data_IF_666801443410
#
_entry.id   IF_666801443410
#
_cell.length_a   1.000
_cell.length_b   1.000
_cell.length_c   1.000
_cell.angle_alpha   90.00
_cell.angle_beta   90.00
_cell.angle_gamma   90.00
#
_symmetry.space_group_name_H-M   'P 1'
#
loop_
_entity.id
_entity.type
_entity.pdbx_description
1 polymer ?
#
# COMPACT_ATOMS: atom_id res chain seq x y z
N UNK A 1 -20.73 18.39 -7.89
CA UNK A 1 -20.24 17.34 -8.80
C UNK A 1 -19.28 16.50 -8.19
N UNK A 2 -18.78 16.47 -7.29
CA UNK A 2 -17.70 15.69 -6.64
C UNK A 2 -18.60 14.60 -5.91
N UNK A 3 -19.00 14.99 -4.39
CA UNK A 3 -19.84 14.20 -3.69
C UNK A 3 -20.37 12.85 -4.56
N UNK A 4 -21.13 13.21 -5.80
CA UNK A 4 -21.75 12.23 -7.13
C UNK A 4 -20.46 11.62 -7.46
N UNK A 5 -19.60 11.91 -7.79
CA UNK A 5 -18.51 10.75 -7.72
C UNK A 5 -18.11 9.72 -6.96
N UNK A 6 -18.21 10.04 -5.75
CA UNK A 6 -17.82 9.20 -4.73
C UNK A 6 -18.72 8.34 -5.09
N UNK A 7 -20.40 8.31 -4.47
CA UNK A 7 -21.51 7.68 -4.89
C UNK A 7 -21.66 6.76 -6.04
N UNK A 8 -21.23 7.52 -7.23
CA UNK A 8 -20.95 6.25 -8.90
C UNK A 8 -19.73 5.74 -8.48
N UNK A 9 -18.77 6.03 -7.76
CA UNK A 9 -18.03 5.03 -7.73
C UNK A 9 -17.99 3.58 -6.82
N UNK A 10 -18.44 4.52 -5.97
CA UNK A 10 -18.94 3.16 -4.72
C UNK A 10 -19.68 2.15 -5.40
N UNK A 11 -21.04 3.03 -6.43
CA UNK A 11 -22.04 1.75 -6.90
C UNK A 11 -20.89 1.02 -8.30
N UNK A 12 -19.56 1.53 -8.88
CA UNK A 12 -19.18 1.02 -9.58
C UNK A 12 -17.97 0.14 -9.01
N UNK A 13 -18.06 0.45 -7.71
CA UNK A 13 -16.96 -0.47 -7.56
C UNK A 13 -17.58 -2.09 -6.83
N UNK A 14 -18.80 -2.23 -5.86
CA UNK A 14 -19.50 -2.78 -6.08
C UNK A 14 -19.92 -3.43 -7.07
N UNK A 15 -20.46 -3.41 -8.36
CA UNK A 15 -20.64 -4.29 -9.16
C UNK A 15 -19.15 -4.49 -9.88
N UNK A 16 -18.42 -4.02 -10.03
CA UNK A 16 -17.14 -4.98 -10.75
C UNK A 16 -16.51 -5.50 -9.83
N UNK A 17 -16.74 -5.59 -8.62
CA UNK A 17 -16.24 -6.48 -7.26
C UNK A 17 -16.96 -7.85 -7.48
N UNK A 18 -18.34 -7.60 -7.30
CA UNK A 18 -19.24 -8.64 -7.60
C UNK A 18 -19.13 -9.53 -8.55
N UNK A 19 -19.19 -9.06 -9.75
CA UNK A 19 -18.44 -9.54 -10.98
C UNK A 19 -17.50 -10.33 -10.54
N UNK A 20 -16.01 -9.84 -10.69
CA UNK A 20 -14.41 -10.70 -10.73
C UNK A 20 -14.78 -11.50 -8.88
N UNK A 21 -15.37 -11.23 -7.85
CA UNK A 21 -15.68 -12.51 -7.23
C UNK A 21 -16.61 -13.77 -7.42
N UNK A 22 -17.21 -13.32 -8.11
CA UNK A 22 -18.54 -14.23 -9.17
C UNK A 22 -17.62 -15.01 -9.84
N UNK A 23 -16.67 -14.49 -11.07
CA UNK A 23 -15.76 -14.95 -11.75
C UNK A 23 -14.72 -15.68 -11.23
N UNK A 24 -14.29 -15.31 -9.77
CA UNK A 24 -13.49 -15.99 -9.44
C UNK A 24 -13.92 -17.51 -8.35
N UNK A 25 -15.18 -17.16 -8.17
CA UNK A 25 -15.69 -18.46 -7.33
C UNK A 25 -15.98 -19.70 -8.83
N UNK A 26 -16.49 -19.26 -9.71
CA UNK A 26 -16.81 -19.44 -10.70
C UNK A 26 -16.03 -20.51 -11.44
N UNK A 27 -14.10 -20.35 -11.42
CA UNK A 27 -13.11 -20.60 -12.02
C UNK A 27 -12.50 -21.61 -11.25
N UNK A 28 -12.82 -21.53 -9.60
CA UNK A 28 -12.59 -22.51 -8.64
C UNK A 28 -13.42 -23.56 -8.79
N UNK A 29 -14.64 -23.54 -8.96
CA UNK A 29 -15.69 -24.57 -8.87
C UNK A 29 -15.46 -25.23 -10.11
N UNK A 30 -15.52 -24.84 -11.37
CA UNK A 30 -14.94 -25.35 -12.60
C UNK A 30 -13.52 -25.98 -12.92
N UNK A 31 -12.61 -25.33 -12.20
CA UNK A 31 -11.18 -25.14 -12.95
C UNK A 31 -10.65 -26.58 -13.78
N UNK A 32 -11.26 -27.42 -13.21
CA UNK A 32 -10.21 -29.09 -14.23
C UNK A 32 -10.77 -28.71 -15.41
N UNK A 33 -12.40 -28.30 -15.88
CA UNK A 33 -12.76 -28.57 -17.04
C UNK A 33 -12.38 -26.80 -17.65
N UNK A 34 -12.33 -26.19 -17.13
CA UNK A 34 -11.75 -24.98 -17.55
C UNK A 34 -10.23 -24.58 -17.91
N UNK A 35 -9.68 -25.88 -17.39
CA UNK A 35 -8.04 -25.85 -18.10
C UNK A 35 -7.81 -26.96 -19.17
N UNK A 36 -8.64 -28.00 -18.95
CA UNK A 36 -8.58 -28.92 -20.30
C UNK A 36 -9.89 -28.18 -21.62
N UNK A 37 -10.46 -27.01 -21.11
CA UNK A 37 -11.24 -25.99 -22.80
C UNK A 37 -9.83 -24.86 -22.68
N UNK A 38 -8.50 -24.65 -22.22
CA UNK A 38 -7.73 -24.49 -22.82
C UNK A 38 -7.42 -23.21 -21.60
N UNK A 39 -8.06 -23.00 -20.37
CA UNK A 39 -7.72 -21.96 -19.57
C UNK A 39 -6.33 -21.87 -19.43
N UNK A 40 -5.66 -21.03 -19.67
CA UNK A 40 -4.28 -20.85 -18.92
C UNK A 40 -4.02 -20.08 -17.64
N UNK A 41 -2.86 -20.46 -16.79
CA UNK A 41 -2.49 -20.36 -15.58
C UNK A 41 -2.52 -18.94 -15.20
N UNK A 42 -1.15 -17.73 -16.71
CA UNK A 42 -1.79 -16.48 -16.51
C UNK A 42 -3.12 -15.83 -16.54
N UNK A 43 -3.98 -16.03 -17.21
CA UNK A 43 -5.40 -15.83 -16.96
C UNK A 43 -6.03 -15.84 -15.60
N UNK A 44 -6.08 -16.85 -14.47
CA UNK A 44 -6.18 -16.85 -13.54
C UNK A 44 -5.67 -16.04 -12.46
N UNK A 45 -4.26 -15.70 -12.61
CA UNK A 45 -3.61 -14.93 -11.99
C UNK A 45 -3.76 -13.23 -12.49
N UNK A 46 -4.41 -13.29 -13.63
CA UNK A 46 -4.94 -11.85 -14.09
C UNK A 46 -6.71 -11.31 -13.16
N UNK A 47 -7.30 -12.46 -13.14
CA UNK A 47 -8.18 -12.80 -12.26
C UNK A 47 -7.79 -12.08 -10.71
N UNK A 48 -6.87 -12.34 -10.19
CA UNK A 48 -6.88 -12.81 -8.96
C UNK A 48 -5.64 -11.17 -8.76
N UNK A 49 -4.90 -10.62 -9.48
CA UNK A 49 -4.80 -9.46 -9.46
C UNK A 49 -5.14 -8.24 -9.99
N UNK A 50 -6.39 -8.28 -10.53
CA UNK A 50 -7.76 -7.93 -10.64
C UNK A 50 -8.32 -7.56 -9.12
N UNK A 51 -8.41 -8.58 -8.48
CA UNK A 51 -9.50 -8.38 -7.41
C UNK A 51 -8.18 -7.96 -6.56
N UNK A 52 -7.33 -8.03 -6.22
CA UNK A 52 -6.20 -7.29 -5.05
C UNK A 52 -6.66 -5.73 -5.73
N UNK A 53 -6.45 -5.58 -7.35
CA UNK A 53 -6.19 -4.20 -7.56
C UNK A 53 -7.28 -3.35 -6.99
N UNK A 54 -8.71 -4.49 -7.09
CA UNK A 54 -10.14 -3.74 -5.91
C UNK A 54 -10.03 -3.63 -4.65
N UNK A 55 -9.11 -4.36 -4.53
CA UNK A 55 -8.95 -3.93 -2.78
C UNK A 55 -8.44 -3.07 -2.34
N UNK A 56 -7.25 -3.04 -2.74
CA UNK A 56 -6.48 -1.51 -3.06
C UNK A 56 -6.75 -0.53 -3.12
N UNK A 57 -7.88 -0.10 -4.32
CA UNK A 57 -8.79 1.03 -5.04
C UNK A 57 -9.32 1.04 -3.05
N UNK A 58 -10.53 0.40 -2.86
CA UNK A 58 -10.90 0.22 -1.98
C UNK A 58 -10.41 1.13 -0.76
N UNK A 59 -9.15 0.41 -0.06
CA UNK A 59 -8.32 1.17 0.80
C UNK A 59 -8.14 2.41 0.36
N UNK A 60 -7.80 2.72 -0.85
CA UNK A 60 -7.24 4.03 -0.48
C UNK A 60 -8.20 5.54 -0.62
N UNK A 61 -9.29 4.89 -0.82
CA UNK A 61 -10.62 5.73 -0.62
C UNK A 61 -10.95 5.83 1.08
N UNK A 62 -11.25 4.36 1.66
CA UNK A 62 -11.83 4.14 2.93
C UNK A 62 -10.86 4.49 4.01
N UNK A 63 -9.57 4.15 4.46
CA UNK A 63 -8.32 3.62 4.97
C UNK A 63 -8.45 3.11 5.65
N UNK A 64 -9.50 1.54 5.41
CA UNK A 64 -10.14 0.16 5.90
C UNK A 64 -8.44 -0.29 5.91
N UNK A 65 -8.17 -0.60 6.66
CA UNK A 65 -6.49 -1.86 6.98
C UNK A 65 -6.93 -3.17 6.42
N UNK A 66 -8.34 -3.73 6.35
CA UNK A 66 -8.58 -4.90 6.42
C UNK A 66 -8.79 -4.97 4.85
N UNK A 67 -8.97 -3.73 4.02
CA UNK A 67 -8.70 -3.84 2.77
C UNK A 67 -7.76 -4.19 1.83
N UNK A 68 -6.32 -3.20 2.55
CA UNK A 68 -5.14 -3.37 2.31
C UNK A 68 -4.23 -4.98 2.49
N UNK A 69 -4.98 -6.08 4.04
CA UNK A 69 -4.58 -6.91 4.12
C UNK A 69 -5.20 -7.89 2.95
N UNK A 70 -5.84 -7.96 2.59
CA UNK A 70 -7.00 -8.68 1.63
C UNK A 70 -5.49 -8.25 0.38
N UNK A 71 -5.33 -6.92 -0.46
CA UNK A 71 -5.10 -6.95 -1.50
C UNK A 71 -3.63 -7.58 -1.20
N UNK A 72 -2.98 -7.42 -0.28
CA UNK A 72 -1.52 -8.57 -0.37
C UNK A 72 -2.14 -9.88 -0.13
N UNK A 73 -3.00 -10.39 0.11
CA UNK A 73 -3.15 -12.06 0.19
C UNK A 73 -3.22 -12.19 -1.32
N UNK A 74 -4.20 -11.78 -1.91
CA UNK A 74 -4.45 -11.68 -3.54
C UNK A 74 -3.03 -11.33 -4.33
N UNK A 75 -2.71 -10.62 -3.87
CA UNK A 75 -0.71 -10.48 -4.89
C UNK A 75 -0.02 -11.36 -4.29
N UNK A 76 0.35 -11.80 -2.97
CA UNK A 76 1.39 -12.82 -2.70
C UNK A 76 1.06 -14.24 -3.22
N UNK A 77 -0.46 -14.09 -3.21
CA UNK A 77 -0.54 -15.64 -3.65
C UNK A 77 -0.91 -15.38 -5.42
N UNK A 78 -1.05 -14.61 -6.29
CA UNK A 78 -0.33 -14.55 -7.21
C UNK A 78 1.38 -14.68 -7.68
N UNK A 79 1.35 -13.50 -6.43
CA UNK A 79 3.61 -13.86 -6.70
C UNK A 79 3.82 -15.30 -6.29
N UNK A 80 3.92 -15.75 -5.45
CA UNK A 80 4.27 -17.33 -4.72
C UNK A 80 4.04 -18.48 -5.17
N UNK A 81 2.54 -18.12 -6.38
CA UNK A 81 2.02 -19.69 -7.20
C UNK A 81 2.73 -18.96 -8.73
N UNK A 82 3.47 -17.87 -9.23
CA UNK A 82 3.91 -17.78 -10.10
C UNK A 82 3.12 -18.24 -11.40
N UNK A 83 2.14 -17.19 -11.58
CA UNK A 83 1.12 -17.63 -12.52
C UNK A 83 0.98 -17.26 -13.45
N UNK A 84 2.46 -16.24 -13.80
CA UNK A 84 2.69 -15.56 -15.16
C UNK A 84 4.23 -16.08 -15.55
N UNK A 85 4.48 -17.55 -15.53
CA UNK A 85 5.89 -18.04 -15.14
C UNK A 85 5.76 -18.76 -16.67
N UNK A 86 4.55 -18.99 -17.60
CA UNK A 86 4.20 -19.87 -18.87
C UNK A 86 4.66 -19.13 -19.52
N UNK A 87 4.11 -18.14 -19.68
CA UNK A 87 3.66 -17.36 -20.99
C UNK A 87 4.85 -16.25 -20.85
N UNK A 88 5.39 -15.85 -19.93
CA UNK A 88 6.33 -14.76 -19.91
C UNK A 88 7.41 -13.92 -21.36
N UNK A 89 7.90 -15.04 -21.82
CA UNK A 89 8.73 -15.33 -23.20
C UNK A 89 8.10 -15.28 -24.34
N UNK A 90 6.77 -15.44 -24.56
CA UNK A 90 5.52 -15.83 -25.77
C UNK A 90 4.84 -14.14 -26.24
N UNK A 91 4.75 -13.42 -25.06
CA UNK A 91 3.97 -11.90 -25.04
C UNK A 91 4.37 -11.16 -24.43
N UNK A 92 4.89 -9.75 -25.45
CA UNK A 92 5.26 -8.75 -24.89
C UNK A 92 4.11 -8.28 -23.83
N UNK A 93 2.55 -8.03 -24.46
CA UNK A 93 1.58 -8.05 -23.37
C UNK A 93 1.70 -8.26 -22.32
N UNK A 94 1.49 -9.91 -22.08
CA UNK A 94 1.96 -10.34 -20.71
C UNK A 94 2.91 -10.03 -19.47
N UNK A 95 4.38 -10.09 -20.31
CA UNK A 95 5.30 -9.69 -19.54
C UNK A 95 4.94 -8.04 -19.15
N UNK A 96 4.56 -7.03 -20.03
CA UNK A 96 3.87 -6.01 -19.43
C UNK A 96 2.60 -6.09 -18.38
N UNK A 97 2.08 -6.90 -18.31
CA UNK A 97 0.87 -7.61 -17.29
C UNK A 97 1.99 -7.63 -15.98
N UNK A 98 2.97 -9.17 -16.28
CA UNK A 98 3.46 -9.14 -14.81
C UNK A 98 4.16 -7.89 -14.27
N UNK A 99 5.33 -7.29 -15.29
CA UNK A 99 5.54 -5.74 -14.77
C UNK A 99 4.89 -4.69 -13.82
N UNK A 100 3.52 -4.47 -14.47
CA UNK A 100 2.57 -3.88 -13.83
C UNK A 100 1.70 -4.54 -12.48
N UNK A 101 1.45 -5.97 -12.70
CA UNK A 101 1.53 -6.78 -11.07
C UNK A 101 2.61 -6.53 -10.82
N UNK A 102 3.92 -6.52 -10.10
CA UNK A 102 5.10 -6.17 -9.79
C UNK A 102 4.54 -4.89 -9.13
N UNK A 103 4.61 -4.11 -9.86
CA UNK A 103 4.67 -2.40 -9.18
C UNK A 103 3.52 -2.36 -8.17
N UNK A 104 2.73 -2.64 -8.79
CA UNK A 104 1.16 -2.68 -7.75
C UNK A 104 1.43 -3.42 -6.23
N UNK A 105 1.99 -4.97 -6.34
CA UNK A 105 2.40 -5.72 -5.55
C UNK A 105 3.31 -4.56 -4.39
N UNK A 106 4.21 -4.27 -5.32
CA UNK A 106 5.34 -3.47 -4.62
C UNK A 106 4.74 -2.41 -3.92
N UNK A 107 3.92 -1.39 -4.07
CA UNK A 107 2.92 -0.68 -3.05
C UNK A 107 2.54 -1.07 -2.34
N UNK A 108 1.42 -2.07 -2.32
CA UNK A 108 0.62 -2.72 -1.11
C UNK A 108 1.72 -3.09 0.00
N UNK A 109 2.98 -3.84 -1.00
CA UNK A 109 3.62 -3.75 0.48
C UNK A 109 4.33 -3.02 0.99
N UNK A 110 4.69 -1.87 0.23
CA UNK A 110 5.54 -0.59 0.95
C UNK A 110 4.47 -0.05 1.88
N UNK A 111 3.01 0.20 1.49
CA UNK A 111 1.91 0.43 2.27
C UNK A 111 1.51 -0.25 3.73
N UNK A 112 2.06 -1.32 3.34
CA UNK A 112 1.91 -2.61 4.93
C UNK A 112 2.86 -2.19 5.10
N UNK A 113 3.97 -1.59 5.23
CA UNK A 113 5.51 -1.75 5.35
C UNK A 113 6.26 -2.95 5.83
N UNK A 114 6.28 -4.14 4.68
CA UNK A 114 6.38 -5.31 4.49
C UNK A 114 7.81 -5.28 3.89
N UNK A 115 8.89 -4.70 4.58
CA UNK A 115 9.93 -4.24 3.90
C UNK A 115 11.02 -5.40 3.39
N UNK A 116 10.88 -6.78 4.17
CA UNK A 116 11.24 -8.29 3.57
C UNK A 116 10.94 -8.04 2.16
N UNK A 117 9.15 -8.30 1.48
CA UNK A 117 8.75 -8.36 0.48
C UNK A 117 8.72 -7.49 -0.45
N UNK A 118 9.40 -5.86 0.13
CA UNK A 118 9.57 -5.33 -0.61
C UNK A 118 11.11 -5.20 -1.30
N UNK A 119 11.74 -5.80 -0.69
CA UNK A 119 13.21 -6.25 -1.29
C UNK A 119 13.17 -7.52 -2.26
N UNK A 120 12.17 -8.55 -2.20
CA UNK A 120 12.32 -9.52 -3.06
C UNK A 120 11.84 -8.77 -4.03
N UNK A 121 10.59 -8.37 -3.73
CA UNK A 121 10.05 -7.51 -5.41
C UNK A 121 11.04 -6.33 -5.87
N UNK A 122 11.35 -5.84 -5.65
CA UNK A 122 12.88 -5.26 -6.46
C UNK A 122 13.51 -6.06 -7.61
N UNK A 123 14.00 -7.04 -6.51
CA UNK A 123 15.33 -8.23 -6.96
C UNK A 123 13.97 -8.94 -8.12
N UNK A 124 13.02 -8.91 -8.38
CA UNK A 124 12.47 -9.84 -8.87
C UNK A 124 11.91 -8.70 -10.45
N UNK A 125 11.28 -7.85 -9.81
CA UNK A 125 11.47 -6.14 -10.52
C UNK A 125 12.73 -6.42 -11.64
N UNK A 126 13.95 -6.80 -11.37
CA UNK A 126 15.29 -6.24 -11.69
C UNK A 126 15.15 -7.65 -12.59
N UNK A 127 15.21 -8.78 -12.40
CA UNK A 127 15.54 -10.05 -13.21
C UNK A 127 14.46 -9.94 -14.34
N UNK A 128 13.32 -9.80 -13.95
CA UNK A 128 12.14 -9.52 -15.30
C UNK A 128 12.47 -8.60 -16.01
N UNK A 129 12.76 -7.63 -15.79
CA UNK A 129 13.03 -6.41 -16.47
C UNK A 129 14.36 -6.81 -17.28
N UNK A 130 15.55 -7.21 -16.60
CA UNK A 130 16.43 -8.24 -17.81
C UNK A 130 16.19 -9.09 -18.66
N UNK A 131 14.98 -10.00 -18.47
CA UNK A 131 14.92 -11.12 -19.07
C UNK A 131 13.62 -10.19 -20.46
N UNK A 132 13.03 -9.62 -20.08
CA UNK A 132 12.38 -8.80 -21.20
C UNK A 132 13.19 -8.42 -21.75
N UNK A 133 14.58 -7.80 -22.01
CA UNK A 133 15.25 -7.22 -22.76
C UNK A 133 15.99 -8.28 -23.44
N UNK A 134 16.08 -8.74 -22.94
CA UNK A 134 16.77 -10.72 -23.31
C UNK A 134 15.93 -11.00 -24.73
N UNK A 135 14.93 -11.12 -23.88
CA UNK A 135 13.96 -11.16 -25.33
C UNK A 135 13.12 -10.60 -26.23
N UNK A 136 12.42 -9.48 -25.88
CA UNK A 136 12.58 -8.05 -26.62
C UNK A 136 12.77 -7.49 -26.97
N UNK A 137 14.37 -7.76 -27.90
CA UNK A 137 15.18 -6.84 -28.14
C UNK A 137 14.90 -5.85 -28.72
N UNK A 138 13.98 -5.67 -29.74
CA UNK A 138 13.33 -4.71 -30.45
C UNK A 138 12.14 -3.54 -29.89
N UNK A 139 12.13 -4.14 -28.84
CA UNK A 139 11.65 -3.06 -27.66
C UNK A 139 11.65 -2.15 -26.72
N UNK A 140 11.97 -1.24 -26.80
CA UNK A 140 12.73 -0.11 -25.75
C UNK A 140 11.90 -0.03 -23.94
N UNK A 141 12.48 -0.77 -23.57
CA UNK A 141 12.20 -0.46 -21.98
C UNK A 141 12.16 0.55 -21.06
N UNK A 142 12.50 1.81 -21.96
CA UNK A 142 12.92 3.26 -20.72
C UNK A 142 11.91 3.42 -20.01
N UNK A 143 11.08 3.30 -20.42
CA UNK A 143 10.00 3.84 -19.08
C UNK A 143 9.71 2.90 -18.04
N UNK A 144 9.86 1.54 -18.10
CA UNK A 144 10.14 0.48 -16.93
C UNK A 144 11.52 0.77 -16.41
N UNK A 145 12.71 1.02 -17.21
CA UNK A 145 14.05 1.14 -16.37
C UNK A 145 14.26 2.64 -15.72
N UNK A 146 12.73 3.81 -15.78
CA UNK A 146 12.73 5.04 -15.05
C UNK A 146 12.19 4.45 -13.45
N UNK A 147 11.08 3.82 -13.89
CA UNK A 147 10.41 3.12 -12.89
C UNK A 147 10.96 2.79 -11.63
N UNK A 148 11.98 1.29 -12.61
CA UNK A 148 12.99 0.80 -11.53
C UNK A 148 14.01 1.68 -11.01
N UNK A 149 14.43 2.85 -11.77
CA UNK A 149 15.32 3.33 -10.91
C UNK A 149 15.05 4.09 -9.84
N UNK A 150 13.41 4.64 -9.51
CA UNK A 150 12.95 5.78 -9.21
C UNK A 150 12.87 4.43 -7.53
N UNK A 151 12.23 3.95 -8.06
CA UNK A 151 11.83 2.48 -6.79
C UNK A 151 13.44 2.52 -5.56
N UNK A 152 14.67 1.98 -6.41
CA UNK A 152 16.06 1.88 -6.07
C UNK A 152 16.39 3.46 -5.41
N UNK A 153 15.89 4.59 -6.20
CA UNK A 153 16.77 5.50 -5.52
C UNK A 153 15.72 6.42 -4.20
N UNK A 154 14.20 5.55 -4.41
CA UNK A 154 13.45 5.65 -3.04
C UNK A 154 13.77 5.20 -2.06
N UNK A 155 13.96 3.45 -2.29
CA UNK A 155 14.53 2.83 -1.07
C UNK A 155 15.78 3.17 -0.41
N UNK A 156 16.83 3.59 -1.44
CA UNK A 156 17.84 4.33 -0.87
C UNK A 156 17.49 5.51 -0.06
N UNK A 157 16.91 6.37 -0.26
CA UNK A 157 16.52 7.62 0.55
C UNK A 157 16.04 7.31 2.19
N UNK A 158 14.95 5.96 1.98
CA UNK A 158 14.14 5.67 2.90
C UNK A 158 15.15 4.64 3.95
N UNK A 159 16.47 4.43 3.21
CA UNK A 159 17.13 3.50 4.12
C UNK A 159 17.75 4.33 5.54
N UNK A 160 17.98 5.58 5.85
CA UNK A 160 17.97 6.19 6.68
C UNK A 160 17.06 6.06 8.16
N UNK A 161 15.80 5.45 7.47
CA UNK A 161 14.80 5.54 8.63
C UNK A 161 14.61 4.07 9.26
N UNK A 162 15.89 3.41 8.91
CA UNK A 162 15.54 1.95 8.52
C UNK A 162 15.24 1.25 10.14
N UNK A 163 16.66 2.59 11.12
CA UNK A 163 16.85 1.75 12.48
C UNK A 163 15.59 2.87 13.53
N UNK A 164 14.78 2.98 13.06
CA UNK A 164 13.97 4.07 14.36
C UNK A 164 12.82 3.59 14.04
N UNK A 165 11.83 3.52 15.46
CA UNK A 165 10.48 2.91 15.64
C UNK A 165 9.46 3.13 14.60
N UNK A 166 9.06 2.16 14.31
CA UNK A 166 7.84 2.05 13.55
C UNK A 166 6.56 2.99 13.91
N UNK A 167 6.77 4.38 12.98
CA UNK A 167 5.83 5.34 12.51
C UNK A 167 4.20 4.66 12.76
N UNK A 168 3.80 4.19 13.12
CA UNK A 168 2.47 3.50 13.18
C UNK A 168 2.10 3.74 14.57
N UNK A 169 1.08 3.84 15.43
CA UNK A 169 0.78 3.20 16.34
C UNK A 169 1.11 2.07 16.77
N UNK A 170 1.92 1.71 18.03
CA UNK A 170 1.68 0.44 18.28
C UNK A 170 1.69 -0.42 19.85
N UNK A 171 0.85 -1.05 19.79
CA UNK A 171 0.01 -1.43 21.77
C UNK A 171 1.23 -1.48 22.10
N UNK A 172 2.41 -2.38 21.47
CA UNK A 172 3.75 -2.34 22.58
C UNK A 172 4.23 -1.31 22.84
N UNK A 173 4.55 -0.32 22.62
CA UNK A 173 5.30 0.97 22.30
C UNK A 173 4.57 2.39 22.73
N UNK A 174 3.25 2.43 22.27
CA UNK A 174 2.51 3.59 22.49
C UNK A 174 1.28 3.15 23.53
N UNK A 175 1.11 4.42 24.60
CA UNK A 175 0.09 4.69 25.18
C UNK A 175 -1.57 3.66 24.55
N UNK A 176 -1.96 3.42 25.59
CA UNK A 176 -3.55 3.06 24.75
C UNK A 176 -4.29 4.33 24.76
N UNK A 177 -5.02 4.63 23.60
CA UNK A 177 -5.54 5.82 23.44
C UNK A 177 -6.13 6.55 24.62
N UNK A 178 -7.07 5.62 25.68
CA UNK A 178 -8.11 5.98 26.54
C UNK A 178 -6.67 6.24 27.59
N UNK A 179 -6.05 6.28 27.86
CA UNK A 179 -4.91 6.40 28.97
C UNK A 179 -4.19 7.72 28.47
N UNK A 180 -4.65 8.67 27.37
CA UNK A 180 -3.50 9.84 27.10
C UNK A 180 -5.05 10.57 28.09
N UNK A 181 -4.01 12.55 28.67
CA UNK A 181 -4.66 13.26 29.43
C UNK A 181 -5.86 13.86 28.13
N UNK A 182 -7.32 13.73 28.73
CA UNK A 182 -8.22 14.32 27.86
C UNK A 182 -8.23 15.61 28.55
N UNK A 183 -7.93 16.14 27.19
CA UNK A 183 -8.49 17.76 27.12
C UNK A 183 -9.39 18.40 27.99
N UNK A 184 -9.61 18.81 29.71
CA UNK A 184 -10.37 19.56 29.84
C UNK A 184 -10.96 20.42 29.07
N UNK A 185 -12.10 20.84 29.61
CA UNK A 185 -12.73 21.56 28.90
C UNK A 185 -12.92 21.42 27.24
N UNK A 186 -12.93 20.45 26.55
CA UNK A 186 -13.08 20.14 25.36
C UNK A 186 -14.63 19.98 24.93
N UNK A 187 -15.38 21.06 24.43
CA UNK A 187 -16.71 21.44 24.40
C UNK A 187 -17.35 20.26 23.26
N UNK A 188 -16.50 19.28 23.01
CA UNK A 188 -16.91 18.21 21.82
C UNK A 188 -15.94 17.16 21.37
N UNK A 189 -16.51 15.72 21.29
CA UNK A 189 -15.40 14.79 21.52
C UNK A 189 -14.84 14.48 19.95
N UNK A 190 -14.15 15.64 19.72
CA UNK A 190 -13.36 15.55 18.32
C UNK A 190 -12.26 14.52 18.04
N UNK A 191 -12.74 13.90 16.54
CA UNK A 191 -12.04 12.50 15.87
C UNK A 191 -11.34 12.79 14.99
N UNK A 192 -10.51 12.67 14.64
CA UNK A 192 -8.89 12.89 13.13
C UNK A 192 -10.14 11.60 12.31
N UNK A 193 -10.70 12.13 11.16
CA UNK A 193 -11.69 11.70 9.81
C UNK A 193 -11.12 11.41 8.64
N UNK A 194 -10.21 12.68 8.45
CA UNK A 194 -9.37 12.89 7.02
C UNK A 194 -8.30 13.52 7.21
N UNK A 195 -7.60 13.63 6.05
CA UNK A 195 -6.18 13.82 5.93
C UNK A 195 -6.06 14.13 4.72
N UNK A 196 -5.37 14.80 4.61
CA UNK A 196 -4.48 15.96 3.17
C UNK A 196 -3.20 15.91 3.10
N UNK A 197 -2.52 14.85 2.42
CA UNK A 197 -1.25 14.46 2.38
C UNK A 197 -0.40 15.47 1.28
N UNK A 198 0.05 16.33 1.20
CA UNK A 198 0.04 17.21 -0.30
C UNK A 198 2.04 17.67 0.07
N UNK A 199 2.41 17.10 -1.12
CA UNK A 199 4.24 17.83 -1.42
C UNK A 199 4.10 18.90 -2.28
N UNK A 200 4.63 19.94 -2.37
CA UNK A 200 5.23 20.62 -3.89
C UNK A 200 6.42 20.64 -3.83
N UNK A 201 7.52 19.68 -4.00
CA UNK A 201 8.55 19.77 -3.49
C UNK A 201 9.09 19.20 -5.16
N UNK A 202 9.54 19.57 -6.47
CA UNK A 202 10.07 19.18 -7.24
C UNK A 202 11.34 18.42 -7.74
N UNK A 203 11.99 18.12 -6.88
CA UNK A 203 13.23 17.51 -6.53
C UNK A 203 13.21 16.39 -5.72
N UNK A 204 12.10 15.59 -5.15
CA UNK A 204 12.37 15.09 -3.77
C UNK A 204 11.91 13.53 -4.70
N UNK A 205 12.99 12.42 -4.07
CA UNK A 205 12.43 11.64 -4.47
C UNK A 205 11.31 10.20 -4.11
N UNK A 206 10.73 10.28 -4.93
CA UNK A 206 9.06 9.49 -5.25
C UNK A 206 9.37 8.18 -5.64
N UNK A 207 8.20 7.45 -5.83
CA UNK A 207 7.88 6.49 -6.40
C UNK A 207 6.09 6.30 -6.76
N UNK A 208 5.94 6.74 -8.04
CA UNK A 208 4.54 7.38 -8.50
C UNK A 208 4.27 8.94 -8.47
N UNK A 209 3.48 8.67 -7.32
CA UNK A 209 2.70 10.02 -6.65
C UNK A 209 3.32 10.10 -4.74
N UNK A 210 3.98 8.87 -4.59
CA UNK A 210 4.10 9.06 -2.82
C UNK A 210 5.52 9.60 -2.55
N UNK A 211 5.89 11.02 -2.09
CA UNK A 211 7.26 11.52 -2.22
C UNK A 211 7.70 10.76 -0.30
N UNK A 212 8.87 10.57 0.13
CA UNK A 212 9.06 10.02 1.56
C UNK A 212 8.45 10.55 2.77
N UNK A 213 8.44 12.01 2.48
CA UNK A 213 7.94 12.82 3.63
C UNK A 213 6.14 12.35 3.46
N UNK A 214 5.37 12.26 2.76
CA UNK A 214 3.83 11.77 2.64
C UNK A 214 3.98 10.39 3.39
N UNK A 215 5.12 9.79 2.83
CA UNK A 215 4.45 8.44 2.89
C UNK A 215 4.91 8.18 4.47
N UNK A 216 5.45 9.01 5.10
CA UNK A 216 5.68 8.74 6.46
C UNK A 216 4.77 9.39 7.29
N UNK A 217 4.12 10.75 6.59
CA UNK A 217 2.93 11.19 7.31
C UNK A 217 1.80 10.01 7.05
N UNK A 218 1.97 9.47 5.79
CA UNK A 218 0.64 7.86 5.84
C UNK A 218 0.74 7.14 6.61
N UNK A 219 2.01 7.00 6.92
CA UNK A 219 2.74 5.93 8.21
C UNK A 219 2.12 6.15 9.34
N UNK A 220 2.36 7.53 9.82
CA UNK A 220 2.36 7.90 10.90
C UNK A 220 0.60 7.73 11.16
N UNK A 221 -0.01 7.95 10.36
CA UNK A 221 -1.76 8.03 10.24
C UNK A 221 -2.31 6.28 10.08
N UNK A 222 -1.77 5.63 10.55
CA UNK A 222 -2.02 4.22 10.27
C UNK A 222 -1.94 3.20 11.58
N UNK A 223 -2.81 2.68 12.20
CA UNK A 223 -3.38 1.61 13.45
C UNK A 223 -2.00 0.13 12.89
N UNK A 224 -1.22 -0.27 13.68
CA UNK A 224 -0.84 -1.49 13.95
C UNK A 224 -1.61 -2.19 14.93
N UNK A 225 -2.77 -2.98 14.51
CA UNK A 225 -2.78 -3.84 15.62
C UNK A 225 -2.29 -4.89 16.39
N UNK A 226 -1.17 -5.53 15.56
CA UNK A 226 -0.82 -6.60 15.86
C UNK A 226 0.42 -6.79 16.32
N UNK A 227 0.93 -5.65 16.70
CA UNK A 227 2.83 -5.59 17.46
C UNK A 227 3.48 -6.77 16.09
N UNK A 228 3.24 -7.00 15.31
CA UNK A 228 3.82 -8.04 14.53
C UNK A 228 5.35 -7.28 14.12
N UNK A 229 5.33 -6.74 13.87
CA UNK A 229 6.81 -5.97 13.48
C UNK A 229 7.94 -6.02 14.71
N UNK A 230 7.45 -6.36 15.64
CA UNK A 230 8.26 -6.67 16.68
C UNK A 230 8.30 -8.28 17.17
N UNK A 231 7.14 -9.07 16.87
CA UNK A 231 6.87 -10.90 17.29
C UNK A 231 8.16 -11.36 16.39
N UNK A 232 8.97 -10.61 15.00
CA UNK A 232 9.90 -11.31 14.06
C UNK A 232 11.21 -11.06 14.49
N UNK A 233 11.25 -9.82 15.55
CA UNK A 233 12.36 -9.58 15.92
C UNK A 233 13.00 -10.23 17.72
N UNK A 234 12.92 -10.95 18.00
CA UNK A 234 13.14 -11.58 19.34
C UNK A 234 12.37 -12.84 20.47
N UNK A 235 13.49 -13.79 20.15
CA UNK A 235 13.13 -15.09 21.46
C UNK A 235 12.94 -16.37 20.86
N UNK A 236 13.67 -17.78 20.57
CA UNK A 236 12.56 -18.76 20.38
C UNK A 236 11.86 -19.00 21.43
N UNK A 237 10.64 -19.70 21.78
CA UNK A 237 9.86 -19.91 22.41
C UNK A 237 10.71 -20.99 22.85
N UNK A 238 11.14 -21.04 24.13
CA UNK A 238 11.18 -22.13 24.79
C UNK A 238 9.72 -22.69 25.63
N UNK A 239 9.84 -23.54 25.51
CA UNK A 239 8.42 -24.25 26.36
C UNK A 239 7.78 -25.14 25.51
N UNK A 240 7.73 -26.39 25.15
CA UNK A 240 6.84 -27.46 24.85
C UNK A 240 6.10 -27.95 24.81
N UNK A 241 5.84 -28.58 23.29
CA UNK A 241 4.23 -28.76 22.57
C UNK A 241 5.03 -29.82 21.61
N UNK A 242 5.16 -31.40 21.98
CA UNK A 242 5.66 -32.55 21.06
C UNK A 242 4.95 -32.22 19.65
N UNK A 243 5.88 -32.13 18.53
CA UNK A 243 5.22 -33.00 17.47
C UNK A 243 6.13 -33.34 16.49
N UNK A 244 7.24 -34.24 16.50
CA UNK A 244 7.56 -35.31 15.42
C UNK A 244 7.00 -35.38 14.05
N UNK A 245 7.52 -35.07 12.75
CA UNK A 245 7.52 -35.50 11.84
C UNK A 245 8.16 -34.95 11.02
N UNK A 246 9.23 -35.98 10.06
CA UNK A 246 10.26 -35.80 9.42
C UNK A 246 9.97 -35.37 7.96
N UNK A 247 11.65 -34.73 7.60
CA UNK A 247 11.34 -34.58 5.80
C UNK A 247 10.87 -33.44 5.30
N UNK A 248 12.66 -32.41 4.78
CA UNK A 248 13.03 -31.14 4.57
C UNK A 248 12.51 -30.98 3.32
N UNK A 249 12.09 -29.42 3.49
CA UNK A 249 11.80 -28.65 2.38
C UNK A 249 11.72 -27.56 3.35
N UNK A 250 12.51 -26.11 3.74
CA UNK A 250 11.92 -25.10 4.51
C UNK A 250 10.95 -24.32 3.92
N UNK A 251 9.59 -24.65 4.54
CA UNK A 251 8.49 -23.71 3.85
C UNK A 251 8.55 -22.43 4.47
N UNK A 252 8.05 -21.84 3.46
CA UNK A 252 7.98 -20.50 3.47
C UNK A 252 7.39 -19.93 4.77
N UNK A 253 8.13 -18.99 5.61
CA UNK A 253 7.10 -18.91 6.96
C UNK A 253 5.70 -18.28 6.55
N UNK A 254 4.72 -19.26 7.37
CA UNK A 254 3.22 -18.90 7.06
C UNK A 254 3.25 -17.63 8.30
N UNK A 255 3.38 -16.56 7.68
CA UNK A 255 2.46 -15.13 8.64
C UNK A 255 1.17 -15.70 8.57
N UNK A 256 1.09 -15.64 10.18
CA UNK A 256 -0.47 -15.80 10.48
C UNK A 256 -1.25 -14.63 10.15
N UNK A 257 -1.73 -14.50 8.56
CA UNK A 257 -2.50 -13.50 8.69
C UNK A 257 -3.65 -13.07 8.95
N UNK A 258 -4.02 -14.14 10.43
CA UNK A 258 -5.34 -14.32 11.29
C UNK A 258 -4.78 -13.23 12.34
N UNK A 259 -3.68 -12.57 12.37
CA UNK A 259 -3.12 -11.78 13.57
C UNK A 259 -3.13 -10.43 13.34
N UNK A 260 -3.38 -9.79 11.97
CA UNK A 260 -3.56 -8.71 11.45
C UNK A 260 -5.37 -8.29 11.77
N UNK A 261 -6.14 -8.89 12.20
CA UNK A 261 -7.35 -8.69 12.93
C UNK A 261 -7.41 -6.79 13.44
N UNK A 262 -8.28 -6.36 13.07
CA UNK A 262 -7.94 -4.67 13.56
C UNK A 262 -8.85 -5.11 14.72
N UNK A 263 -7.50 -4.49 16.41
CA UNK A 263 -8.74 -4.19 17.31
C UNK A 263 -9.52 -3.81 17.10
N UNK A 264 -10.90 -4.04 17.64
CA UNK A 264 -12.03 -3.24 17.62
C UNK A 264 -11.94 -1.87 18.74
N UNK A 265 -11.48 -2.37 19.66
CA UNK A 265 -10.82 -0.91 20.83
C UNK A 265 -10.21 0.15 19.92
N UNK A 266 -9.05 -0.02 18.69
CA UNK A 266 -8.79 0.72 18.30
C UNK A 266 -9.66 1.95 17.29
N UNK A 267 -9.80 3.42 17.64
CA UNK A 267 -10.17 3.94 16.91
C UNK A 267 -10.13 3.89 15.08
N UNK A 268 -11.14 4.21 13.91
CA UNK A 268 -10.73 3.90 12.24
C UNK A 268 -9.84 4.84 12.09
N UNK A 269 -8.79 4.24 10.85
CA UNK A 269 -8.12 5.07 10.14
C UNK A 269 -8.62 6.50 9.78
N UNK A 270 -8.31 7.69 9.69
CA UNK A 270 -8.30 8.69 8.77
C UNK A 270 -8.22 8.50 7.49
N UNK A 271 -9.18 8.58 6.64
CA UNK A 271 -8.82 8.46 4.91
C UNK A 271 -7.95 9.88 4.62
N UNK A 272 -7.14 8.89 3.91
CA UNK A 272 -6.35 9.56 3.45
C UNK A 272 -6.21 10.09 1.97
N UNK A 273 -6.31 11.42 1.98
CA UNK A 273 -5.92 11.88 -0.20
C UNK A 273 -4.35 12.67 0.43
N UNK A 274 -3.38 11.52 -0.80
CA UNK A 274 -2.29 11.86 -1.04
C UNK A 274 -2.07 13.25 -2.25
N UNK A 275 -1.18 13.77 -2.66
CA UNK A 275 -1.48 14.74 -3.29
C UNK A 275 -0.26 15.13 -3.68
N UNK A 276 0.55 14.82 -5.18
CA UNK A 276 1.76 15.66 -5.28
C UNK A 276 1.46 16.51 -6.45
N UNK A 277 2.09 17.70 -5.98
CA UNK A 277 2.24 18.68 -6.83
C UNK A 277 0.95 19.53 -7.35
N UNK A 278 -0.21 19.28 -6.63
CA UNK A 278 -1.34 19.39 -7.25
C UNK A 278 -1.71 20.80 -7.76
N UNK A 279 -2.39 21.36 -8.64
CA UNK A 279 -3.18 22.34 -9.10
C UNK A 279 -4.08 23.40 -8.34
N UNK A 280 -4.00 24.51 -7.73
CA UNK A 280 -4.79 25.06 -6.58
C UNK A 280 -6.08 25.08 -6.42
N UNK A 281 -6.78 24.59 -8.00
CA UNK A 281 -7.57 24.38 -8.06
C UNK A 281 -8.16 22.61 -7.58
N UNK A 282 -7.02 21.89 -7.93
CA UNK A 282 -7.37 20.61 -7.47
C UNK A 282 -7.79 20.53 -6.16
N UNK A 283 -6.56 20.73 -5.35
CA UNK A 283 -6.30 21.02 -3.53
C UNK A 283 -7.52 21.60 -3.18
N UNK A 284 -8.48 22.60 -3.77
CA UNK A 284 -9.23 23.44 -3.22
C UNK A 284 -10.88 22.41 -3.23
N UNK A 285 -10.30 21.76 -4.40
CA UNK A 285 -11.59 20.71 -4.82
C UNK A 285 -11.55 19.66 -3.87
N UNK A 286 -10.63 18.86 -3.37
CA UNK A 286 -10.42 18.04 -2.71
C UNK A 286 -10.66 18.47 -1.22
N UNK A 287 -10.11 19.74 -0.90
CA UNK A 287 -10.28 20.19 0.66
C UNK A 287 -12.10 20.23 0.96
N UNK A 288 -12.44 21.20 -0.22
CA UNK A 288 -14.02 20.85 -0.35
C UNK A 288 -14.73 20.02 -0.18
N UNK A 289 -14.84 18.97 -0.66
CA UNK A 289 -15.19 17.65 -0.99
C UNK A 289 -14.95 16.81 0.50
N UNK A 290 -13.78 17.19 1.47
CA UNK A 290 -13.53 16.39 2.40
C UNK A 290 -14.02 17.28 3.95
N UNK A 291 -14.66 18.42 2.99
CA UNK A 291 -15.42 19.51 4.34
C UNK A 291 -16.69 19.12 4.18
N UNK A 292 -17.41 18.90 2.87
CA UNK A 292 -18.98 19.10 2.51
C UNK A 292 -19.08 17.32 3.62
N UNK A 293 -18.45 16.39 3.43
CA UNK A 293 -18.37 15.16 4.17
C UNK A 293 -18.07 15.05 5.53
N UNK A 294 -17.50 16.21 6.26
CA UNK A 294 -17.06 16.15 7.45
C UNK A 294 -18.25 16.02 8.63
N UNK A 295 -18.19 15.01 9.24
CA UNK A 295 -19.50 15.11 10.46
C UNK A 295 -18.96 15.98 11.16
N UNK A 296 -20.16 16.42 12.24
CA UNK A 296 -19.74 17.68 13.12
C UNK A 296 -19.04 17.53 14.35
N UNK A 297 -18.38 16.05 14.51
CA UNK A 297 -17.30 15.88 15.61
C UNK A 297 -15.95 15.44 14.41
N UNK A 298 -15.75 15.72 13.32
CA UNK A 298 -14.62 15.30 12.53
C UNK A 298 -13.54 16.62 12.37
N UNK A 299 -12.65 15.90 12.48
CA UNK A 299 -11.11 17.00 12.24
C UNK A 299 -10.29 16.69 10.81
N UNK A 300 -9.90 17.37 10.01
CA UNK A 300 -9.52 17.37 9.08
C UNK A 300 -7.98 17.89 9.78
N UNK A 301 -6.76 16.75 9.03
CA UNK A 301 -5.44 17.00 8.87
C UNK A 301 -4.89 17.45 7.58
N UNK A 302 -4.47 19.02 7.75
CA UNK A 302 -3.62 18.70 6.53
C UNK A 302 -2.81 19.50 6.63
N UNK A 303 -1.24 18.38 5.74
CA UNK A 303 0.05 18.59 5.88
C UNK A 303 0.41 18.56 4.46
N UNK A 304 1.23 19.66 4.41
CA UNK A 304 1.57 20.66 3.12
C UNK A 304 3.53 20.40 3.50
N UNK A 305 3.78 19.90 2.26
CA UNK A 305 5.34 19.77 2.10
C UNK A 305 5.67 20.97 1.32
N UNK A 306 6.68 21.72 0.87
CA UNK A 306 7.17 22.70 0.22
C UNK A 306 8.92 23.09 0.05
N UNK A 307 9.43 23.41 -0.92
CA UNK A 307 10.59 23.78 -1.04
C UNK A 307 11.03 25.19 -0.33
N UNK A 308 11.11 25.52 1.00
CA UNK A 308 11.45 27.28 1.12
C UNK A 308 12.34 27.74 0.28
N UNK A 309 12.16 28.88 0.62
CA UNK A 309 13.44 30.01 -0.48
C UNK A 309 14.18 30.73 0.43
N UNK A 310 15.01 30.20 0.20
CA UNK A 310 16.57 30.54 1.49
C UNK A 310 17.44 32.01 0.84
N UNK A 311 16.57 32.84 1.44
CA UNK A 311 16.78 34.42 0.91
C UNK A 311 17.89 34.49 2.26
N UNK A 312 19.27 33.55 2.15
CA UNK A 312 20.14 34.27 3.18
C UNK A 312 21.43 33.24 2.42
N UNK A 313 22.62 33.35 2.12
CA UNK A 313 23.87 32.86 1.66
C UNK A 313 24.51 31.61 2.54
N UNK A 314 24.00 30.64 2.36
CA UNK A 314 24.36 29.36 2.88
C UNK A 314 23.31 27.93 2.35
N UNK A 315 24.27 26.85 1.72
CA UNK A 315 23.69 25.96 1.06
C UNK A 315 22.89 24.99 2.27
N UNK A 316 21.36 25.11 1.47
CA UNK A 316 20.63 24.07 1.86
C UNK A 316 18.85 24.06 2.05
N UNK A 317 18.84 23.78 0.72
CA UNK A 317 16.73 23.86 0.93
C UNK A 317 16.42 23.81 1.69
N UNK A 318 16.07 24.76 2.60
CA UNK A 318 15.33 25.24 3.40
C UNK A 318 13.81 24.01 3.39
N UNK A 319 13.59 22.70 3.96
CA UNK A 319 12.00 22.67 3.53
C UNK A 319 11.27 22.87 4.67
N UNK A 320 9.42 23.48 4.06
CA UNK A 320 8.99 24.39 5.08
C UNK A 320 7.65 22.75 4.83
N UNK A 321 7.34 22.60 6.10
CA UNK A 321 6.07 21.82 6.52
C UNK A 321 5.04 22.60 7.38
N UNK A 322 3.89 22.82 7.22
CA UNK A 322 2.80 22.84 7.48
C UNK A 322 2.07 21.86 8.15
N UNK A 323 1.65 21.82 9.78
CA UNK A 323 0.66 21.21 10.06
C UNK A 323 -0.45 21.61 10.81
N UNK A 324 -1.76 21.73 9.63
CA UNK A 324 -2.74 22.39 10.44
C UNK A 324 -3.87 21.44 10.66
N UNK A 325 -4.59 21.45 11.74
CA UNK A 325 -6.09 21.01 12.43
C UNK A 325 -6.85 21.47 11.64
N UNK A 326 -7.78 21.40 11.23
CA UNK A 326 -8.98 21.88 11.18
C UNK A 326 -10.19 21.57 11.35
#
# INVERSE_FOLDING_TARGET
VLPALYVRYDTYFYKVFKVYTKLWKFQQENRQKLVEAGLKRWEIGDIASRIGQLYFGQYMRTSDRSYLSESYIFYEAVFTREYFKDGLFQDLGLANKQLRFLARFFTVCLVLNRREMVYQLVNQLKMLLDDCKRTFQETDFKEWKLVFQEIVKYLKADTAFMNIRPLRYSPVLDLHPDSLPHVANAKRKLKLRDAILCSYHPSEVKFSELTLDTFRMLQCLEWESSGSFYQSSGFPSSGTGTAISQNGVPAPSRINYAQDISDPTLPPNPRKAVLHRPSVTHFIAVLATICEELPPDGLILVYLSASGDSFCFSLRSSTVHLLCLM
#
